data_IF_572339627128
#
_entry.id   IF_572339627128
#
_cell.length_a   1.000
_cell.length_b   1.000
_cell.length_c   1.000
_cell.angle_alpha   90.00
_cell.angle_beta   90.00
_cell.angle_gamma   90.00
#
_symmetry.space_group_name_H-M   'P 1'
#
loop_
_entity.id
_entity.type
_entity.pdbx_description
1 polymer ?
#
# COMPACT_ATOMS: atom_id res chain seq x y z
N UNK A 1 -15.68 18.26 17.69
CA UNK A 1 -14.51 17.79 16.86
C UNK A 1 -13.42 17.16 17.50
N UNK A 2 -13.45 17.44 18.71
CA UNK A 2 -12.50 16.41 19.30
C UNK A 2 -12.75 14.81 19.65
N UNK A 3 -14.11 14.11 19.30
CA UNK A 3 -14.35 12.93 20.01
C UNK A 3 -13.73 12.72 17.77
N UNK A 4 -13.90 12.47 17.31
CA UNK A 4 -13.18 12.12 15.96
C UNK A 4 -11.75 12.24 16.28
N UNK A 5 -10.82 13.32 16.74
CA UNK A 5 -9.75 12.87 16.98
C UNK A 5 -9.05 11.27 17.99
N UNK A 6 -9.71 11.64 19.01
CA UNK A 6 -9.41 10.39 19.56
C UNK A 6 -9.60 8.98 19.14
N UNK A 7 -10.82 8.73 18.45
CA UNK A 7 -11.59 7.29 17.43
C UNK A 7 -10.74 7.32 16.43
N UNK A 8 -9.60 8.75 15.53
CA UNK A 8 -8.68 8.38 14.69
C UNK A 8 -7.59 8.30 15.36
N UNK A 9 -7.08 8.67 16.34
CA UNK A 9 -5.70 8.45 16.81
C UNK A 9 -5.67 6.60 17.57
N UNK A 10 -7.06 6.28 18.38
CA UNK A 10 -7.09 4.67 18.93
C UNK A 10 -7.53 4.00 17.90
N UNK A 11 -8.44 4.21 16.68
CA UNK A 11 -8.76 3.31 15.59
C UNK A 11 -8.25 3.38 14.47
N UNK A 12 -8.35 3.61 13.27
CA UNK A 12 -7.95 3.37 12.02
C UNK A 12 -6.24 3.87 11.91
N UNK A 13 -6.06 5.34 12.40
CA UNK A 13 -4.91 5.88 12.88
C UNK A 13 -4.01 4.89 13.13
N UNK A 14 -3.93 4.13 14.05
CA UNK A 14 -2.98 2.99 14.98
C UNK A 14 -2.53 2.35 14.03
N UNK A 15 -3.23 1.66 13.17
CA UNK A 15 -3.39 0.50 11.94
C UNK A 15 -2.22 1.48 10.54
N UNK A 16 -3.07 2.45 10.31
CA UNK A 16 -2.40 3.44 9.67
C UNK A 16 -0.87 3.54 9.73
N UNK A 17 -0.67 3.96 10.85
CA UNK A 17 0.38 4.28 11.55
C UNK A 17 1.62 3.29 11.45
N UNK A 18 1.44 2.07 12.20
CA UNK A 18 1.75 0.91 12.09
C UNK A 18 1.98 0.36 10.17
N UNK A 19 1.33 0.66 9.50
CA UNK A 19 1.40 0.52 7.83
C UNK A 19 2.47 1.58 7.55
N UNK A 20 2.51 2.84 7.45
CA UNK A 20 3.39 3.77 7.19
C UNK A 20 4.69 3.83 7.61
N UNK A 21 5.03 3.23 9.24
CA UNK A 21 6.34 3.10 9.60
C UNK A 21 6.91 2.05 9.29
N UNK A 22 6.26 0.60 8.59
CA UNK A 22 6.46 -0.26 7.50
C UNK A 22 6.80 0.37 6.39
N UNK A 23 5.93 0.64 5.71
CA UNK A 23 6.44 1.57 4.27
C UNK A 23 7.70 2.18 4.45
N UNK A 24 8.06 3.14 5.56
CA UNK A 24 9.26 3.98 5.86
C UNK A 24 10.10 3.58 5.65
N UNK A 25 10.42 1.84 6.50
CA UNK A 25 11.42 1.15 6.37
C UNK A 25 11.83 0.35 5.19
N UNK A 26 10.69 0.10 4.53
CA UNK A 26 11.05 -1.03 3.51
C UNK A 26 11.63 0.12 2.06
N UNK A 27 10.96 1.38 2.06
CA UNK A 27 11.52 2.31 1.52
C UNK A 27 13.12 2.82 1.50
N UNK A 28 13.34 2.86 2.65
CA UNK A 28 14.79 3.28 3.44
C UNK A 28 16.32 2.38 3.03
N UNK A 29 15.33 0.39 3.05
CA UNK A 29 16.18 -0.21 2.62
C UNK A 29 16.16 -0.68 1.21
N UNK A 30 15.25 0.42 0.27
CA UNK A 30 15.15 0.40 -1.49
C UNK A 30 14.21 -0.56 -1.84
N UNK A 31 13.50 -1.46 -1.06
CA UNK A 31 12.47 -2.20 -1.48
C UNK A 31 11.11 -1.51 -2.36
N UNK A 32 11.13 -0.31 -1.83
CA UNK A 32 10.25 0.51 -2.16
C UNK A 32 10.14 1.73 -2.45
N UNK A 33 9.75 2.69 -3.43
CA UNK A 33 9.95 3.73 -4.11
C UNK A 33 8.91 4.58 -3.79
N UNK A 34 8.87 5.33 -2.31
CA UNK A 34 7.61 5.74 -1.59
C UNK A 34 7.82 7.11 -1.37
N UNK A 35 7.42 8.25 -1.68
CA UNK A 35 7.56 9.73 -1.06
C UNK A 35 6.87 9.98 0.12
N UNK A 36 5.93 10.22 0.84
CA UNK A 36 5.13 9.71 1.89
C UNK A 36 4.46 8.77 1.95
N UNK A 37 4.92 8.09 2.97
CA UNK A 37 4.14 6.54 3.49
C UNK A 37 3.00 6.76 4.37
N UNK A 38 2.56 8.01 4.62
CA UNK A 38 1.32 7.99 5.61
C UNK A 38 0.41 8.16 4.45
N UNK A 39 0.96 8.71 3.49
CA UNK A 39 -0.05 8.35 2.22
C UNK A 39 -0.59 7.22 1.41
N UNK A 40 1.00 6.54 1.49
CA UNK A 40 1.01 4.80 0.96
C UNK A 40 0.17 3.89 1.79
N UNK A 41 0.12 4.15 3.23
CA UNK A 41 -0.51 3.42 3.91
C UNK A 41 -2.36 3.86 3.55
N UNK A 42 -2.65 4.74 3.30
CA UNK A 42 -4.17 5.08 3.26
C UNK A 42 -4.24 4.22 1.65
N UNK A 43 -3.83 4.84 0.40
CA UNK A 43 -3.89 4.14 -0.98
C UNK A 43 -3.82 2.38 -0.24
N UNK A 44 -2.61 1.80 -0.12
CA UNK A 44 -2.94 0.99 0.19
C UNK A 44 -4.43 -0.07 1.23
N UNK A 45 -4.59 0.66 1.73
CA UNK A 45 -5.94 0.47 2.32
C UNK A 45 -7.37 0.52 1.71
N UNK A 46 -7.42 1.34 0.28
CA UNK A 46 -8.14 1.81 -0.49
C UNK A 46 -7.53 0.49 -1.37
N UNK A 47 -6.91 0.09 -1.68
CA UNK A 47 -6.82 -0.77 -2.86
C UNK A 47 -6.64 -2.07 -2.23
N UNK A 48 -6.68 -2.60 -1.33
CA UNK A 48 -7.18 -3.90 -0.82
C UNK A 48 -8.72 -4.15 -0.38
N UNK A 49 -9.14 -3.05 -0.03
CA UNK A 49 -10.98 -3.28 0.14
C UNK A 49 -11.68 -2.58 -1.00
N UNK A 50 -10.83 -2.28 -2.31
CA UNK A 50 -11.59 -1.73 -3.50
C UNK A 50 -12.87 -2.81 -4.04
N UNK A 51 -12.78 -3.50 -3.65
CA UNK A 51 -13.57 -4.53 -4.53
C UNK A 51 -14.54 -5.24 -3.55
N UNK A 52 -14.84 -4.70 -2.23
CA UNK A 52 -15.13 -5.27 -1.00
C UNK A 52 -16.07 -3.85 -0.72
N UNK A 53 -15.95 -3.00 -1.02
CA UNK A 53 -16.86 -1.32 -1.07
C UNK A 53 -18.66 -2.12 -1.09
N UNK A 54 -18.91 -2.46 -1.85
CA UNK A 54 -20.08 -2.63 -2.37
C UNK A 54 -21.03 -3.24 -1.48
N UNK A 55 -20.13 -4.56 -1.09
CA UNK A 55 -20.45 -5.48 -0.26
C UNK A 55 -20.89 -5.25 1.50
N UNK A 56 -19.88 -4.37 1.58
CA UNK A 56 -19.99 -3.60 2.79
C UNK A 56 -21.36 -2.65 3.07
N UNK A 57 -21.31 -1.87 1.93
CA UNK A 57 -22.12 -0.53 1.75
C UNK A 57 -23.77 -0.92 1.72
N UNK A 58 -23.92 -2.32 1.12
CA UNK A 58 -24.99 -3.19 1.43
C UNK A 58 -25.56 -4.12 2.32
N UNK A 59 -24.38 -3.53 3.46
CA UNK A 59 -24.74 -4.65 4.43
C UNK A 59 -24.43 -5.81 4.76
N UNK A 60 -24.22 -6.51 3.53
CA UNK A 60 -23.13 -7.89 3.88
C UNK A 60 -21.83 -7.98 4.03
N UNK A 61 -21.27 -9.50 4.85
CA UNK A 61 -20.25 -10.12 4.70
C UNK A 61 -19.17 -10.27 3.60
N UNK A 62 -18.65 -10.10 3.23
CA UNK A 62 -17.71 -10.52 1.93
C UNK A 62 -17.46 -12.33 2.55
N UNK A 63 -17.22 -13.21 1.79
CA UNK A 63 -16.60 -14.37 2.04
C UNK A 63 -15.20 -14.03 1.90
N UNK A 64 -14.90 -15.49 2.59
CA UNK A 64 -13.01 -15.42 2.43
C UNK A 64 -12.81 -15.20 1.29
N UNK A 65 -13.34 -16.06 0.12
CA UNK A 65 -12.66 -15.98 -1.44
C UNK A 65 -12.75 -14.43 -1.78
N UNK A 66 -13.78 -13.61 -1.73
CA UNK A 66 -13.78 -12.25 -2.25
C UNK A 66 -12.60 -11.35 -1.46
N UNK A 67 -12.65 -11.56 0.02
CA UNK A 67 -11.65 -10.89 1.19
C UNK A 67 -10.05 -11.11 0.52
N UNK A 68 -9.66 -12.50 0.20
CA UNK A 68 -8.25 -13.39 -0.54
C UNK A 68 -8.66 -12.14 -2.36
N UNK A 69 -9.29 -12.46 -2.35
CA UNK A 69 -9.08 -11.71 -3.94
C UNK A 69 -8.72 -10.32 -4.05
N UNK A 70 -9.41 -9.77 -3.02
CA UNK A 70 -9.42 -8.29 -2.98
C UNK A 70 -8.19 -7.84 -2.41
N UNK A 71 -7.40 -8.53 -1.48
CA UNK A 71 -6.42 -8.32 -1.04
C UNK A 71 -4.92 -8.96 -1.58
N UNK A 72 -5.49 -9.94 -2.83
CA UNK A 72 -4.25 -10.06 -3.84
C UNK A 72 -4.41 -9.22 -5.38
N UNK A 73 -5.40 -8.64 -5.26
CA UNK A 73 -5.29 -7.78 -6.76
C UNK A 73 -4.80 -6.15 -5.99
N UNK A 74 -4.95 -5.80 -4.80
CA UNK A 74 -4.97 -4.14 -3.65
C UNK A 74 -3.11 -4.70 -4.01
N UNK A 75 -2.52 -6.05 -3.29
CA UNK A 75 -1.42 -5.35 -2.87
C UNK A 75 -0.26 -5.72 -4.66
N UNK A 76 -0.90 -6.47 -5.49
CA UNK A 76 -0.37 -6.53 -6.67
C UNK A 76 -0.39 -5.37 -7.25
N UNK A 77 -1.84 -4.74 -7.34
CA UNK A 77 -1.39 -3.36 -7.61
C UNK A 77 -0.63 -2.08 -6.83
N UNK A 78 -0.29 -2.11 -5.92
CA UNK A 78 0.63 -1.34 -4.78
C UNK A 78 1.91 -1.90 -5.19
N UNK A 79 2.08 -2.88 -5.45
CA UNK A 79 3.89 -3.40 -5.49
C UNK A 79 3.95 -2.65 -7.20
N UNK A 80 3.07 -3.00 -8.00
CA UNK A 80 3.49 -2.55 -9.51
C UNK A 80 3.26 -0.74 -9.54
N UNK A 81 2.61 -0.04 -8.49
CA UNK A 81 3.24 0.93 -8.13
C UNK A 81 4.32 1.84 -7.72
N UNK A 82 4.80 1.08 -7.05
CA UNK A 82 5.51 1.32 -5.32
C UNK A 82 6.99 0.68 -5.43
N UNK A 83 6.81 -0.88 -5.84
CA UNK A 83 7.99 -1.69 -5.46
C UNK A 83 9.10 -1.13 -6.71
N UNK A 84 10.70 -1.07 -5.71
CA UNK A 84 11.77 -0.67 -6.54
C UNK A 84 11.88 -1.49 -7.94
N UNK A 85 11.73 -0.66 -9.11
CA UNK A 85 12.22 -1.61 -10.52
C UNK A 85 13.81 -2.15 -10.23
N UNK A 86 14.00 -3.29 -10.26
CA UNK A 86 15.67 -3.59 -10.34
C UNK A 86 15.93 -2.93 -11.83
N UNK A 87 16.77 -2.49 -11.43
CA UNK A 87 17.20 -2.14 -12.94
C UNK A 87 17.95 -2.95 -13.27
N UNK A 88 17.49 -3.02 -14.66
CA UNK A 88 17.91 -4.40 -15.72
C UNK A 88 19.87 -4.00 -15.54
N UNK A 89 20.56 -4.74 -14.72
CA UNK A 89 21.64 -4.88 -14.81
C UNK A 89 22.41 -4.70 -15.84
N UNK A 90 23.27 -3.60 -16.59
CA UNK A 90 23.88 -3.64 -17.48
C UNK A 90 23.38 -3.02 -18.83
N UNK A 91 23.32 -2.23 -19.26
CA UNK A 91 22.96 -1.72 -20.53
C UNK A 91 23.90 -0.12 -20.65
N UNK A 92 24.56 0.30 -19.73
CA UNK A 92 25.14 1.44 -19.74
C UNK A 92 27.11 1.17 -19.58
N UNK A 93 27.30 0.39 -19.98
CA UNK A 93 28.82 0.00 -20.08
C UNK A 93 29.81 0.02 -21.21
N UNK A 94 28.87 0.05 -22.51
CA UNK A 94 29.07 -0.20 -23.55
C UNK A 94 29.73 1.08 -24.37
N UNK A 95 29.32 2.58 -23.89
CA UNK A 95 29.52 3.62 -24.78
C UNK A 95 30.00 4.36 -24.22
N UNK A 96 31.12 3.99 -23.17
CA UNK A 96 32.70 5.01 -23.00
C UNK A 96 33.72 4.24 -23.38
N UNK A 97 34.04 3.50 -24.11
CA UNK A 97 35.08 2.83 -25.11
C UNK A 97 34.67 2.88 -27.33
N UNK A 98 34.62 3.82 -27.60
CA UNK A 98 34.72 3.72 -28.82
C UNK A 98 35.60 5.17 -29.10
#
# INVERSE_FOLDING_TARGET
PELFAEWREQGPGRTWSALAARFARLAFAGHLSIGDPDVAARQFLALVNAELQITFMLGGTPTEEEVLRSATNGVRTFLGAFARKKSPAGKQAVLATA
#
